data_IF_389525639287
#
_entry.id   IF_389525639287
#
_cell.length_a   1.000
_cell.length_b   1.000
_cell.length_c   1.000
_cell.angle_alpha   90.00
_cell.angle_beta   90.00
_cell.angle_gamma   90.00
#
_symmetry.space_group_name_H-M   'P 1'
#
loop_
_entity.id
_entity.type
_entity.pdbx_description
1 polymer ?
#
# COMPACT_ATOMS: atom_id res chain seq x y z
N UNK A 1 -20.22 6.89 2.31
CA UNK A 1 -19.60 5.67 0.95
C UNK A 1 -19.10 6.36 -0.16
N UNK A 2 -18.11 6.87 0.06
CA UNK A 2 -17.39 7.04 -1.21
C UNK A 2 -17.49 6.13 -2.47
N UNK A 3 -17.74 6.86 -3.50
CA UNK A 3 -17.40 6.12 -4.81
C UNK A 3 -16.29 6.01 -5.64
N UNK A 4 -15.93 5.12 -6.02
CA UNK A 4 -14.60 5.45 -7.34
C UNK A 4 -14.55 6.08 -8.64
N UNK A 5 -13.70 7.01 -8.50
CA UNK A 5 -13.56 8.85 -8.81
C UNK A 5 -14.09 9.55 -7.93
N UNK A 6 -14.32 9.70 -7.21
CA UNK A 6 -14.82 10.83 -6.04
C UNK A 6 -13.29 11.26 -5.36
N UNK A 7 -13.06 12.43 -5.76
CA UNK A 7 -12.35 13.19 -5.04
C UNK A 7 -12.95 14.12 -3.87
N UNK A 8 -11.90 13.42 -2.39
CA UNK A 8 -12.08 13.84 -1.58
C UNK A 8 -10.75 14.58 -0.55
N UNK A 9 -11.24 15.12 0.20
CA UNK A 9 -10.38 15.52 1.27
C UNK A 9 -10.01 15.13 2.40
N UNK A 10 -8.81 15.32 2.86
CA UNK A 10 -7.68 13.98 3.69
C UNK A 10 -9.01 13.92 4.77
N UNK A 11 -9.46 14.51 5.36
CA UNK A 11 -10.51 14.86 6.54
C UNK A 11 -11.59 14.10 6.25
N UNK A 12 -11.82 13.82 5.10
CA UNK A 12 -13.30 13.29 4.80
C UNK A 12 -12.58 11.63 4.70
N UNK A 13 -11.75 11.55 3.82
CA UNK A 13 -10.80 9.96 4.09
C UNK A 13 -10.68 9.61 5.01
N UNK A 14 -10.41 10.38 5.90
CA UNK A 14 -9.93 9.69 7.74
C UNK A 14 -11.60 9.34 7.96
N UNK A 15 -12.42 10.40 7.59
CA UNK A 15 -13.79 9.89 8.69
C UNK A 15 -14.13 8.65 7.28
N UNK A 16 -14.19 8.68 6.32
CA UNK A 16 -14.76 7.31 5.85
C UNK A 16 -14.48 6.02 6.43
N UNK A 17 -12.71 5.81 6.78
CA UNK A 17 -11.80 5.11 7.37
C UNK A 17 -12.34 4.68 8.56
N UNK A 18 -12.72 5.79 8.95
CA UNK A 18 -12.94 5.69 10.94
C UNK A 18 -11.41 6.13 11.23
N UNK A 19 -10.31 6.88 10.85
CA UNK A 19 -8.67 6.18 11.78
C UNK A 19 -8.32 7.50 10.87
N UNK A 20 -7.34 8.12 11.66
CA UNK A 20 -6.37 9.08 11.20
C UNK A 20 -5.42 7.82 10.31
N UNK A 21 -5.33 8.35 8.86
CA UNK A 21 -4.52 7.34 8.46
C UNK A 21 -3.09 8.27 7.76
N UNK A 22 -2.01 8.00 9.18
CA UNK A 22 -1.27 8.57 8.58
C UNK A 22 0.32 7.79 8.13
N UNK A 23 0.20 6.78 7.93
CA UNK A 23 0.93 6.28 6.92
C UNK A 23 0.21 5.80 5.72
N UNK A 24 1.31 5.28 4.89
CA UNK A 24 0.83 5.35 2.90
C UNK A 24 -0.17 3.45 3.17
N UNK A 25 -0.37 2.82 4.18
CA UNK A 25 -0.38 1.54 3.73
C UNK A 25 -1.06 0.75 5.53
N UNK A 26 -2.17 -0.05 5.43
CA UNK A 26 -2.87 0.15 6.67
C UNK A 26 -3.50 -1.22 6.07
N UNK A 27 -2.95 -2.39 6.99
CA UNK A 27 -3.69 -3.82 6.61
C UNK A 27 -4.68 -3.94 7.27
N UNK A 28 -6.02 -4.92 7.00
CA UNK A 28 -7.32 -5.00 7.83
C UNK A 28 -7.43 -3.76 8.66
N UNK A 29 -7.62 -2.44 8.05
CA UNK A 29 -8.22 -1.73 8.80
C UNK A 29 -9.23 -2.09 9.87
N UNK A 30 -9.34 -2.14 11.41
CA UNK A 30 -10.31 -1.81 11.92
C UNK A 30 -10.98 -3.30 12.01
N UNK A 31 -9.81 -4.48 11.35
CA UNK A 31 -10.72 -5.76 10.99
C UNK A 31 -11.51 -6.07 9.84
N UNK A 32 -11.45 -4.98 8.34
CA UNK A 32 -11.92 -4.82 7.43
C UNK A 32 -10.44 -4.80 6.39
N UNK A 33 -11.55 -3.90 5.05
CA UNK A 33 -10.40 -3.95 3.78
C UNK A 33 -9.07 -3.20 4.53
N UNK A 34 -8.22 -3.61 3.73
CA UNK A 34 -6.52 -2.89 3.56
C UNK A 34 -6.94 -1.55 3.53
N UNK A 35 -5.85 -0.46 3.60
CA UNK A 35 -6.11 0.84 2.82
C UNK A 35 -5.31 0.70 2.22
N UNK A 36 -4.51 1.01 1.27
CA UNK A 36 -3.23 2.65 0.46
C UNK A 36 -3.63 3.52 0.25
N UNK A 37 -2.61 4.14 0.30
CA UNK A 37 -2.31 5.94 -0.11
C UNK A 37 -1.22 5.80 -0.99
N UNK A 38 -1.52 6.07 -2.16
CA UNK A 38 -0.20 6.12 -3.43
C UNK A 38 -0.70 7.68 -4.09
N UNK A 39 0.58 7.40 -4.40
CA UNK A 39 1.03 8.85 -5.65
C UNK A 39 1.98 7.94 -6.47
N UNK A 40 1.39 9.11 -7.61
CA UNK A 40 2.27 8.21 -8.94
C UNK A 40 2.88 10.12 -9.19
N UNK A 41 2.90 11.35 -8.60
CA UNK A 41 3.16 13.01 -8.79
C UNK A 41 4.59 12.69 -8.68
N UNK A 42 5.33 13.85 -9.52
CA UNK A 42 6.46 13.61 -9.87
C UNK A 42 6.93 14.15 -8.55
N UNK A 43 7.98 13.71 -7.77
CA UNK A 43 8.81 13.25 -6.74
C UNK A 43 7.84 12.80 -5.17
N UNK A 44 6.81 11.79 -5.41
CA UNK A 44 6.74 11.26 -4.48
C UNK A 44 7.77 10.35 -4.69
N UNK A 45 7.99 9.76 -2.99
CA UNK A 45 8.77 8.28 -2.34
C UNK A 45 8.75 7.57 -2.89
N UNK A 46 7.91 7.07 -3.60
CA UNK A 46 7.43 5.72 -4.00
C UNK A 46 7.63 5.61 -5.51
N UNK A 47 8.17 4.65 -6.38
CA UNK A 47 7.65 4.45 -7.73
C UNK A 47 6.70 3.54 -7.66
N UNK A 48 5.30 4.28 -7.23
CA UNK A 48 3.80 3.55 -7.67
C UNK A 48 3.90 3.52 -8.88
N UNK A 49 2.94 2.43 -9.94
CA UNK A 49 2.58 2.17 -10.99
C UNK A 49 1.14 2.41 -11.31
N UNK A 50 1.05 2.61 -12.14
CA UNK A 50 -0.70 1.95 -12.39
C UNK A 50 -0.33 1.83 -14.17
N UNK A 51 -1.18 0.39 -14.61
CA UNK A 51 -0.60 -0.27 -15.95
C UNK A 51 -2.13 -0.67 -16.26
N UNK A 52 -2.46 -1.21 -17.48
CA UNK A 52 -3.59 -1.64 -18.05
C UNK A 52 -4.60 -0.53 -17.87
N UNK A 53 -4.33 0.76 -18.17
CA UNK A 53 -5.67 1.83 -18.04
C UNK A 53 -6.47 1.82 -16.69
N UNK A 54 -5.74 1.52 -15.55
CA UNK A 54 -6.08 2.02 -14.49
C UNK A 54 -6.16 0.47 -13.60
N UNK A 55 -6.74 -0.40 -14.41
CA UNK A 55 -6.70 -2.06 -13.96
C UNK A 55 -5.57 -2.68 -13.32
N UNK A 56 -4.51 -2.46 -13.01
CA UNK A 56 -3.12 -2.96 -12.44
C UNK A 56 -2.83 -2.04 -11.33
N UNK A 57 -2.43 -1.67 -9.92
CA UNK A 57 -1.57 -0.89 -9.50
C UNK A 57 -0.43 -1.77 -9.09
N UNK A 58 0.49 -1.10 -9.40
CA UNK A 58 2.19 -1.67 -8.49
C UNK A 58 2.29 -0.54 -8.04
N UNK A 59 2.29 -1.44 -6.14
CA UNK A 59 2.60 -0.71 -5.31
C UNK A 59 3.88 -0.25 -4.30
N UNK A 60 4.66 0.22 -4.02
CA UNK A 60 5.86 0.21 -3.77
C UNK A 60 5.68 -0.11 -1.95
N UNK A 61 6.22 -1.11 -1.46
CA UNK A 61 6.16 -0.79 0.40
C UNK A 61 6.84 -0.01 0.65
N UNK A 62 6.72 0.38 1.95
CA UNK A 62 7.22 1.38 3.14
C UNK A 62 8.49 1.39 3.51
N UNK A 63 9.47 2.20 3.57
CA UNK A 63 10.80 2.47 4.37
C UNK A 63 10.36 2.19 6.20
N UNK A 64 11.98 2.68 6.48
CA UNK A 64 12.19 2.32 7.80
C UNK A 64 11.31 3.88 8.16
N UNK A 65 10.95 4.05 9.38
CA UNK A 65 10.47 5.50 9.72
C UNK A 65 11.91 6.50 9.68
N UNK A 66 11.88 7.79 9.29
CA UNK A 66 13.15 8.42 9.30
C UNK A 66 13.29 9.10 11.05
N UNK A 67 14.25 8.90 11.30
CA UNK A 67 14.84 9.25 13.16
C UNK A 67 15.82 9.88 13.25
N UNK A 68 15.67 10.89 13.56
CA UNK A 68 17.26 11.26 14.51
C UNK A 68 18.30 10.48 14.59
N UNK A 69 19.33 10.83 13.77
CA UNK A 69 20.40 10.23 13.97
C UNK A 69 20.92 8.39 13.54
N UNK A 70 19.76 7.98 12.59
CA UNK A 70 18.88 6.83 12.24
C UNK A 70 19.51 7.06 10.47
N UNK A 71 19.94 6.18 10.29
CA UNK A 71 20.26 5.53 8.82
C UNK A 71 18.77 6.33 7.46
N UNK A 72 19.33 7.04 6.51
CA UNK A 72 18.69 7.25 5.41
C UNK A 72 17.79 6.34 5.41
N UNK A 73 16.52 6.01 5.34
CA UNK A 73 15.39 4.99 5.24
C UNK A 73 15.69 4.48 3.42
N UNK A 74 16.02 5.70 2.86
CA UNK A 74 16.15 5.47 1.88
C UNK A 74 17.27 4.45 0.90
N UNK A 75 18.05 4.04 1.97
CA UNK A 75 19.32 3.58 1.67
C UNK A 75 19.25 2.13 2.45
N UNK A 76 18.57 1.43 2.82
CA UNK A 76 18.26 0.17 3.62
C UNK A 76 16.82 -0.69 3.21
N UNK A 77 17.25 -1.73 3.13
CA UNK A 77 16.58 -2.83 2.61
C UNK A 77 14.88 -2.34 3.78
N UNK A 78 13.43 -2.32 2.35
CA UNK A 78 12.21 -2.26 3.11
C UNK A 78 12.41 -3.53 4.46
N UNK A 79 11.98 -3.61 6.01
CA UNK A 79 11.52 -4.50 6.67
C UNK A 79 10.49 -4.87 6.35
N UNK A 80 10.49 -6.36 6.82
CA UNK A 80 9.18 -7.43 6.58
C UNK A 80 8.91 -7.59 8.14
N UNK A 81 10.23 -7.46 8.94
CA UNK A 81 9.78 -7.77 10.27
C UNK A 81 10.16 -6.21 10.96
N UNK A 82 9.39 -6.10 12.04
CA UNK A 82 10.05 -5.12 12.83
C UNK A 82 11.31 -6.14 13.49
N UNK A 83 12.15 -4.80 14.46
CA UNK A 83 13.23 -5.53 15.54
C UNK A 83 12.60 -6.55 16.39
N UNK A 84 11.40 -6.31 17.25
CA UNK A 84 11.11 -7.15 18.02
C UNK A 84 9.88 -8.38 17.32
N UNK A 85 10.28 -8.58 15.65
CA UNK A 85 9.98 -10.17 15.26
C UNK A 85 8.79 -10.29 14.38
N UNK A 86 7.42 -8.75 14.71
CA UNK A 86 6.32 -8.65 14.53
C UNK A 86 6.38 -8.50 12.92
N UNK A 87 5.57 -8.87 12.14
CA UNK A 87 5.59 -8.39 10.78
C UNK A 87 5.13 -6.89 10.87
N UNK A 88 6.10 -6.00 9.91
CA UNK A 88 5.24 -4.85 9.63
C UNK A 88 4.37 -4.87 8.89
N UNK A 89 4.04 -3.48 8.52
CA UNK A 89 2.80 -3.29 7.19
C UNK A 89 3.33 -4.43 5.88
N UNK A 90 4.61 -4.06 5.49
CA UNK A 90 5.05 -4.74 4.28
C UNK A 90 4.81 -6.51 4.14
N UNK A 91 5.37 -6.88 5.70
CA UNK A 91 5.46 -8.14 6.03
C UNK A 91 3.89 -8.96 5.85
N UNK A 92 3.01 -8.58 6.51
CA UNK A 92 1.48 -8.48 6.64
C UNK A 92 0.74 -8.47 5.19
N UNK A 93 1.13 -7.10 4.30
CA UNK A 93 0.89 -7.36 2.62
C UNK A 93 1.50 -9.04 2.12
N UNK A 94 2.92 -8.85 2.18
CA UNK A 94 3.67 -9.95 1.25
C UNK A 94 3.31 -11.19 1.76
N UNK A 95 2.82 -11.60 2.98
CA UNK A 95 2.61 -12.97 3.62
C UNK A 95 1.35 -12.84 3.17
N UNK A 96 0.00 -12.30 2.86
CA UNK A 96 -1.40 -11.86 2.37
C UNK A 96 -1.31 -12.87 0.93
N UNK A 97 -0.32 -11.97 0.36
CA UNK A 97 -0.17 -12.25 -1.18
C UNK A 97 0.38 -13.40 -1.57
N UNK A 98 1.18 -13.65 -1.34
CA UNK A 98 1.97 -15.13 -0.83
C UNK A 98 1.20 -16.42 -0.58
N UNK A 99 0.37 -16.59 0.31
CA UNK A 99 -0.78 -17.35 0.70
C UNK A 99 -1.94 -17.42 -0.18
N UNK A 100 -1.90 -16.50 -0.31
CA UNK A 100 -2.69 -16.28 -1.53
C UNK A 100 -2.71 -17.14 -2.82
N UNK A 101 -1.56 -17.00 -3.44
CA UNK A 101 -0.82 -17.20 -4.50
C UNK A 101 -0.79 -18.77 -4.62
N UNK A 102 -0.03 -18.74 -3.45
CA UNK A 102 -0.11 -20.70 -2.90
C UNK A 102 -0.71 -21.27 -3.12
N UNK A 103 -2.19 -20.93 -2.12
CA UNK A 103 -3.66 -21.56 -2.01
C UNK A 103 -4.64 -20.86 -2.60
N UNK A 104 -5.27 -20.89 -3.71
CA UNK A 104 -6.08 -19.57 -3.88
C UNK A 104 -7.20 -20.58 -3.90
N UNK A 105 -7.70 -21.55 -3.48
CA UNK A 105 -8.97 -22.51 -3.33
C UNK A 105 -9.15 -22.19 -1.73
N UNK A 106 -8.41 -22.05 -0.87
CA UNK A 106 -9.06 -21.91 0.74
C UNK A 106 -8.33 -20.81 1.66
N UNK A 107 -7.66 -19.88 0.51
CA UNK A 107 -7.18 -18.75 0.95
C UNK A 107 -7.54 -17.77 0.36
N UNK A 108 -8.35 -16.83 1.03
CA UNK A 108 -9.28 -15.31 0.85
C UNK A 108 -8.43 -14.44 0.17
N UNK A 109 -8.49 -14.02 -0.54
CA UNK A 109 -7.69 -12.69 -1.24
C UNK A 109 -7.85 -11.76 -0.13
N UNK A 110 -6.69 -10.55 -0.27
CA UNK A 110 -7.05 -9.37 0.41
C UNK A 110 -7.66 -8.16 -0.48
N UNK A 111 -8.25 -7.95 0.18
CA UNK A 111 -8.97 -6.33 -0.54
C UNK A 111 -8.71 -5.03 -0.33
N UNK A 112 -8.35 -4.50 -0.96
CA UNK A 112 -7.40 -2.96 -0.56
C UNK A 112 -7.95 -2.06 -1.43
N UNK A 113 -8.25 -0.68 -0.29
CA UNK A 113 -8.80 0.41 -1.16
C UNK A 113 -7.93 1.01 -1.47
N UNK A 114 -7.61 1.80 -2.54
CA UNK A 114 -6.66 2.77 -3.20
C UNK A 114 -6.95 4.17 -3.15
N UNK A 115 -6.31 4.92 -2.21
CA UNK A 115 -6.60 6.37 -2.51
C UNK A 115 -5.29 7.11 -3.15
N UNK A 116 -5.67 7.67 -4.15
CA UNK A 116 -4.36 8.41 -4.78
C UNK A 116 -4.17 10.35 -4.94
N UNK A 117 -3.07 10.11 -4.25
CA UNK A 117 -2.68 11.94 -3.85
C UNK A 117 -2.45 12.45 -5.02
N UNK A 118 -3.49 13.60 -5.32
CA UNK A 118 -3.61 14.35 -6.81
C UNK A 118 -3.44 16.01 -6.34
N UNK A 119 -3.52 16.54 -4.83
CA UNK A 119 -2.86 17.61 -4.65
C UNK A 119 -2.62 17.08 -2.86
N UNK A 120 -1.92 18.56 -2.27
CA UNK A 120 -1.62 18.06 -0.77
C UNK A 120 -3.43 18.14 -0.05
N UNK A 121 -3.39 17.24 0.96
CA UNK A 121 -4.66 17.03 1.03
C UNK A 121 -6.08 16.36 0.56
N UNK A 122 -5.82 16.54 -0.66
CA UNK A 122 -6.84 15.98 -1.37
C UNK A 122 -6.53 14.27 -2.51
N UNK A 123 -7.51 13.80 -2.46
CA UNK A 123 -7.69 12.20 -2.45
C UNK A 123 -8.85 11.82 -3.44
N UNK A 124 -8.38 11.03 -4.33
CA UNK A 124 -9.10 10.35 -5.47
C UNK A 124 -9.12 8.98 -4.93
N UNK A 125 -10.25 8.50 -4.74
CA UNK A 125 -10.86 6.92 -4.32
C UNK A 125 -10.44 6.22 -5.43
N UNK A 126 -9.71 5.43 -6.06
CA UNK A 126 -9.30 4.97 -6.81
C UNK A 126 -10.20 2.96 -6.98
N UNK A 127 -11.21 3.04 -6.00
CA UNK A 127 -11.78 1.82 -6.11
C UNK A 127 -10.67 0.90 -5.38
N UNK A 128 -11.48 -0.21 -5.11
CA UNK A 128 -11.33 -1.88 -4.51
C UNK A 128 -10.34 -2.33 -4.89
N UNK A 129 -9.66 -2.91 -5.00
CA UNK A 129 -8.00 -3.95 -5.92
C UNK A 129 -8.20 -4.73 -4.99
N UNK A 130 -7.69 -6.21 -5.64
CA UNK A 130 -7.24 -7.04 -5.12
C UNK A 130 -6.35 -7.52 -5.19
N UNK A 131 -5.28 -7.93 -3.72
CA UNK A 131 -3.88 -8.16 -3.44
C UNK A 131 -3.33 -9.63 -4.68
N UNK A 132 -3.03 -9.64 -5.34
CA UNK A 132 -2.89 -10.69 -6.34
C UNK A 132 -1.41 -11.33 -6.41
N UNK A 133 -0.30 -10.86 -6.23
CA UNK A 133 0.89 -10.78 -6.25
C UNK A 133 1.62 -9.59 -5.04
N UNK A 134 3.12 -10.11 -4.56
CA UNK A 134 4.07 -9.65 -4.40
C UNK A 134 5.66 -10.01 -4.64
N UNK A 135 6.71 -9.29 -4.80
CA UNK A 135 7.52 -9.32 -4.82
C UNK A 135 8.59 -8.21 -4.41
N UNK A 136 10.20 -8.91 -3.65
CA UNK A 136 11.14 -7.82 -3.38
C UNK A 136 11.82 -7.56 -4.81
N UNK A 137 11.90 -6.40 -5.44
CA UNK A 137 12.79 -5.90 -6.05
C UNK A 137 13.78 -5.04 -5.79
N UNK A 138 15.32 -5.36 -5.72
CA UNK A 138 16.45 -4.69 -6.04
C UNK A 138 16.80 -3.44 -6.79
N UNK A 139 16.61 -2.42 -5.80
CA UNK A 139 16.67 -1.06 -6.61
C UNK A 139 17.96 -0.04 -6.06
N UNK A 140 18.49 0.04 -6.94
CA UNK A 140 20.24 0.66 -6.49
C UNK A 140 20.79 -0.29 -5.81
N UNK A 141 20.71 -0.13 -4.56
CA UNK A 141 21.24 -0.96 -3.70
C UNK A 141 20.50 -0.95 -2.31
N UNK A 142 19.57 -1.54 -2.10
CA UNK A 142 18.57 -1.82 -1.83
C UNK A 142 17.18 -2.65 -1.98
N UNK A 143 16.36 -3.60 -1.25
CA UNK A 143 15.30 -4.31 -1.45
C UNK A 143 14.31 -3.39 -1.05
N UNK A 144 13.02 -3.92 -1.88
CA UNK A 144 11.83 -2.95 -1.71
C UNK A 144 11.01 -3.77 -1.88
N UNK A 145 9.60 -3.92 -1.21
CA UNK A 145 8.72 -4.80 -1.68
C UNK A 145 7.64 -4.02 -2.75
N UNK A 146 7.33 -4.68 -3.76
CA UNK A 146 6.23 -4.53 -4.49
C UNK A 146 5.05 -5.14 -4.56
N UNK A 147 3.71 -4.73 -4.68
CA UNK A 147 2.61 -5.65 -4.59
C UNK A 147 1.95 -5.36 -5.73
N UNK A 148 1.61 -6.18 -6.72
CA UNK A 148 0.64 -5.93 -7.40
C UNK A 148 -1.22 -6.52 -7.31
N UNK A 149 -1.82 -5.45 -7.46
CA UNK A 149 -3.02 -4.92 -7.11
C UNK A 149 -3.99 -4.67 -8.13
N UNK A 150 -4.89 -5.74 -8.76
CA UNK A 150 -6.07 -5.77 -9.57
C UNK A 150 -7.49 -5.33 -9.67
N UNK A 151 -8.02 -4.36 -10.21
CA UNK A 151 -9.14 -3.96 -9.62
C UNK A 151 -10.00 -4.56 -9.38
N UNK A 152 -10.52 -4.48 -8.47
CA UNK A 152 -12.03 -5.41 -8.01
C UNK A 152 -13.14 -4.17 -9.34
N UNK A 153 -13.35 -5.53 -10.32
CA UNK A 153 -14.54 -4.89 -11.17
C UNK A 153 -16.19 -5.65 -10.29
#
# INVERSE_FOLDING_TARGET
MVKQGDVIPYIDMCKEEGVNLQRGMNFRLKGSFSVILMSIRPGAPYADRIEEEGKILIYEGHDIPAKKGGPNPKMVDQPEKNPGGSLTQNGLFYEAAKKYKSDNKNVEMELVKAYEKIRSGIWVYNGIFKLVDAWQEHINTRDVFKFKLELLD
#
